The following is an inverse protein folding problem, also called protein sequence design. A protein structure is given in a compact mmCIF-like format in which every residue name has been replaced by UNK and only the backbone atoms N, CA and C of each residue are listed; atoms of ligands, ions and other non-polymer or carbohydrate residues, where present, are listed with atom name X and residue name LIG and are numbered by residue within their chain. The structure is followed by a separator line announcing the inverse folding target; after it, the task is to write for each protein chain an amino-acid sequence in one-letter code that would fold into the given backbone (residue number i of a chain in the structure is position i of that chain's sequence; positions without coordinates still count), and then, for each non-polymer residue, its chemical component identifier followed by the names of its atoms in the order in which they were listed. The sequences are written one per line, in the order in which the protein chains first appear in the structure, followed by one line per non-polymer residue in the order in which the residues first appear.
data_IF_635965106837
#
_entry.id   IF_635965106837
#
_cell.length_a   1.000
_cell.length_b   1.000
_cell.length_c   1.000
_cell.angle_alpha   90.00
_cell.angle_beta   90.00
_cell.angle_gamma   90.00
#
_symmetry.space_group_name_H-M   'P 1'
#
loop_
_entity.id
_entity.type
_entity.pdbx_description
1 polymer ?
#
# COMPACT_ATOMS: atom_id res chain seq x y z
N UNK A 1 -8.96 -68.62 -22.84
CA UNK A 1 -10.44 -68.36 -22.55
C UNK A 1 -10.55 -69.32 -21.02
N UNK A 2 -10.74 -68.56 -19.68
CA UNK A 2 -11.15 -67.37 -19.57
C UNK A 2 -10.57 -66.92 -18.09
N UNK A 3 -9.88 -66.02 -17.88
CA UNK A 3 -9.28 -65.49 -16.45
C UNK A 3 -10.67 -64.97 -15.81
N UNK A 4 -11.11 -65.75 -14.95
CA UNK A 4 -12.58 -65.01 -14.30
C UNK A 4 -11.87 -64.45 -12.96
N UNK A 5 -11.76 -63.16 -13.68
CA UNK A 5 -11.62 -61.84 -12.88
C UNK A 5 -13.11 -62.12 -11.78
N UNK A 6 -13.10 -62.71 -10.58
CA UNK A 6 -14.40 -61.64 -9.73
C UNK A 6 -14.41 -60.76 -8.77
N UNK A 7 -15.16 -59.77 -9.65
CA UNK A 7 -15.06 -58.32 -8.74
C UNK A 7 -15.28 -58.29 -7.26
N UNK A 8 -14.38 -58.23 -6.20
CA UNK A 8 -14.85 -57.93 -4.63
C UNK A 8 -16.08 -57.12 -4.66
N UNK A 9 -17.29 -57.98 -3.97
CA UNK A 9 -18.02 -57.01 -3.43
C UNK A 9 -17.76 -55.85 -2.76
N UNK A 10 -18.24 -54.57 -3.05
CA UNK A 10 -17.77 -53.38 -2.25
C UNK A 10 -18.41 -53.20 -0.55
N UNK A 11 -19.47 -54.40 -0.23
CA UNK A 11 -19.74 -54.51 1.26
C UNK A 11 -18.89 -55.36 1.76
N UNK A 12 -17.89 -56.19 1.25
CA UNK A 12 -16.92 -57.07 2.04
C UNK A 12 -15.90 -56.14 2.25
N UNK A 13 -15.12 -55.01 1.54
CA UNK A 13 -14.26 -54.37 1.68
C UNK A 13 -14.68 -52.94 2.62
N UNK A 14 -16.00 -52.73 2.68
CA UNK A 14 -16.15 -52.01 4.11
C UNK A 14 -16.13 -52.54 5.63
N UNK A 15 -16.32 -54.03 5.56
CA UNK A 15 -16.52 -54.81 6.77
C UNK A 15 -15.25 -54.99 7.10
N UNK A 16 -14.26 -55.47 5.72
CA UNK A 16 -12.81 -55.53 5.94
C UNK A 16 -11.79 -54.57 6.76
N UNK A 17 -12.23 -53.56 5.90
CA UNK A 17 -11.62 -52.01 6.79
C UNK A 17 -12.27 -51.49 8.14
N UNK A 18 -13.23 -51.94 8.92
CA UNK A 18 -13.98 -52.06 9.67
C UNK A 18 -13.08 -53.09 11.02
N UNK A 19 -12.97 -54.36 10.76
CA UNK A 19 -12.09 -55.08 11.76
C UNK A 19 -10.79 -54.65 11.37
N UNK A 20 -9.95 -54.05 10.32
CA UNK A 20 -9.04 -53.80 10.31
C UNK A 20 -8.84 -52.88 11.15
N UNK A 21 -9.39 -51.75 11.15
CA UNK A 21 -9.20 -50.77 12.00
C UNK A 21 -9.37 -50.45 13.44
N UNK A 22 -10.64 -51.63 14.08
CA UNK A 22 -10.96 -52.65 15.55
C UNK A 22 -9.48 -53.03 15.91
N UNK A 23 -8.84 -53.82 14.52
CA UNK A 23 -7.69 -54.31 15.40
C UNK A 23 -6.68 -53.73 15.35
N UNK A 24 -6.59 -52.69 14.87
CA UNK A 24 -5.39 -51.70 15.30
C UNK A 24 -5.75 -50.55 16.01
N UNK A 25 -6.67 -50.69 16.44
CA UNK A 25 -7.33 -49.41 18.19
C UNK A 25 -7.11 -50.60 18.91
N UNK A 26 -7.89 -52.01 19.19
CA UNK A 26 -7.51 -52.90 20.12
C UNK A 26 -6.22 -53.56 20.49
N UNK A 27 -5.56 -53.44 19.35
CA UNK A 27 -4.16 -53.97 19.45
C UNK A 27 -3.14 -53.47 19.98
N UNK A 28 -2.36 -54.05 21.22
CA UNK A 28 -1.43 -53.47 22.09
C UNK A 28 0.06 -52.86 21.71
N UNK A 29 0.05 -53.18 19.96
CA UNK A 29 0.93 -52.53 19.67
C UNK A 29 0.57 -51.39 18.94
N UNK A 30 1.40 -50.09 19.18
CA UNK A 30 0.82 -48.59 18.63
C UNK A 30 1.21 -48.79 17.11
N UNK A 31 -0.33 -48.46 16.43
CA UNK A 31 -0.34 -48.44 15.38
C UNK A 31 -0.02 -47.46 14.70
N UNK A 32 0.70 -46.43 14.97
CA UNK A 32 1.34 -45.09 14.69
C UNK A 32 2.17 -44.40 14.80
N UNK A 33 3.07 -44.29 14.12
CA UNK A 33 4.67 -43.91 14.66
C UNK A 33 4.91 -42.64 15.51
N UNK A 34 3.46 -41.62 15.41
CA UNK A 34 3.42 -40.68 16.06
C UNK A 34 2.35 -40.39 17.51
N UNK A 35 2.40 -41.28 18.54
CA UNK A 35 1.89 -41.04 19.64
C UNK A 35 1.65 -40.00 20.30
N UNK A 36 0.80 -39.16 20.54
CA UNK A 36 0.54 -37.74 20.84
C UNK A 36 0.46 -37.99 22.36
N UNK A 37 0.33 -38.77 22.56
CA UNK A 37 0.03 -39.43 24.36
C UNK A 37 1.11 -40.61 24.81
N UNK A 38 2.12 -40.28 23.90
CA UNK A 38 3.42 -40.87 24.59
C UNK A 38 4.48 -40.12 25.16
N UNK A 39 4.95 -40.88 26.66
CA UNK A 39 5.84 -39.78 27.40
C UNK A 39 6.94 -39.18 26.43
N UNK A 40 7.40 -40.02 25.11
CA UNK A 40 8.58 -39.83 24.17
C UNK A 40 8.26 -38.31 23.44
N UNK A 41 7.03 -38.51 22.80
CA UNK A 41 6.49 -37.34 22.13
C UNK A 41 6.42 -36.23 23.24
N UNK A 42 5.61 -36.21 24.65
CA UNK A 42 5.74 -35.09 25.28
C UNK A 42 7.22 -34.45 25.94
N UNK A 43 8.26 -36.01 26.16
CA UNK A 43 9.31 -35.35 26.54
C UNK A 43 9.73 -34.60 25.17
N UNK A 44 9.89 -35.41 23.84
CA UNK A 44 10.23 -34.18 22.63
C UNK A 44 9.92 -32.64 22.44
N UNK A 45 7.88 -32.39 23.12
CA UNK A 45 7.43 -31.46 22.99
C UNK A 45 7.94 -30.69 24.04
N UNK A 46 8.37 -30.80 25.30
CA UNK A 46 8.77 -29.93 26.30
C UNK A 46 10.18 -29.66 26.31
N UNK A 47 11.33 -29.95 25.71
CA UNK A 47 12.29 -29.94 25.10
C UNK A 47 12.47 -28.96 23.74
N UNK A 48 11.49 -28.64 23.27
CA UNK A 48 11.21 -27.96 22.21
C UNK A 48 10.69 -26.76 22.61
N UNK A 49 10.28 -26.73 23.61
CA UNK A 49 9.17 -25.31 24.16
C UNK A 49 10.56 -24.64 25.06
N UNK A 50 11.17 -25.80 25.39
CA UNK A 50 12.47 -25.10 26.30
C UNK A 50 13.53 -24.17 25.58
N UNK A 51 13.89 -24.92 24.40
CA UNK A 51 14.71 -24.53 23.36
C UNK A 51 14.08 -22.81 23.05
N UNK A 52 12.75 -22.92 22.43
CA UNK A 52 11.74 -21.93 22.26
C UNK A 52 12.42 -20.65 23.84
N UNK A 53 12.18 -20.73 24.49
CA UNK A 53 12.25 -20.07 25.69
C UNK A 53 13.64 -19.79 26.09
N UNK A 54 14.65 -20.53 25.60
CA UNK A 54 15.98 -20.51 25.80
C UNK A 54 16.38 -19.04 24.67
N UNK A 55 15.88 -19.50 23.47
CA UNK A 55 16.19 -18.45 22.41
C UNK A 55 15.58 -17.19 22.16
N UNK A 56 14.20 -17.46 23.18
CA UNK A 56 13.76 -15.72 22.84
C UNK A 56 14.19 -15.26 24.06
N UNK A 57 15.28 -15.33 24.32
CA UNK A 57 15.92 -14.64 25.63
C UNK A 57 15.74 -13.06 25.62
N UNK A 58 15.43 -12.64 27.02
CA UNK A 58 15.12 -11.04 27.02
C UNK A 58 13.92 -11.02 26.72
N UNK A 59 12.55 -10.78 27.28
CA UNK A 59 11.20 -10.23 26.54
C UNK A 59 10.97 -9.04 26.41
N UNK A 60 11.93 -8.20 27.40
CA UNK A 60 11.69 -6.96 27.68
C UNK A 60 12.53 -6.24 26.61
N UNK A 61 13.59 -6.91 25.19
CA UNK A 61 14.59 -6.76 24.22
C UNK A 61 13.28 -6.61 23.19
N UNK A 62 12.63 -7.84 22.87
CA UNK A 62 11.78 -8.23 22.16
C UNK A 62 10.22 -7.45 22.05
N UNK A 63 9.85 -6.98 23.52
CA UNK A 63 8.35 -6.14 23.42
C UNK A 63 9.30 -4.65 23.21
N UNK A 64 9.87 -3.95 23.66
CA UNK A 64 10.56 -2.83 22.88
C UNK A 64 10.93 -2.33 21.72
N UNK A 65 11.43 -3.78 20.89
CA UNK A 65 11.81 -3.63 19.94
C UNK A 65 10.29 -3.73 18.91
N UNK A 66 9.18 -4.48 19.05
CA UNK A 66 7.96 -4.88 18.38
C UNK A 66 7.12 -4.05 18.57
N UNK A 67 7.40 -2.85 20.12
CA UNK A 67 6.49 -1.59 19.96
C UNK A 67 7.32 -0.46 19.54
N UNK A 68 8.02 -0.78 18.83
CA UNK A 68 8.70 0.34 17.74
C UNK A 68 8.60 -0.08 16.72
N UNK A 69 8.34 -1.55 15.96
CA UNK A 69 7.57 -1.73 14.80
C UNK A 69 6.54 -1.15 14.65
N UNK A 70 5.86 -1.85 15.96
CA UNK A 70 4.07 -1.22 15.49
C UNK A 70 3.74 0.18 15.41
N UNK A 71 4.64 0.50 16.74
CA UNK A 71 4.44 2.08 16.08
C UNK A 71 4.81 3.13 14.72
N UNK A 72 5.90 2.28 14.01
CA UNK A 72 6.54 2.55 12.89
C UNK A 72 5.57 2.32 12.05
N UNK A 73 4.74 0.89 12.07
CA UNK A 73 3.48 0.51 11.07
C UNK A 73 2.51 0.75 11.00
N UNK A 74 2.33 1.60 12.87
CA UNK A 74 0.67 2.72 12.66
C UNK A 74 1.12 3.80 12.42
N UNK A 75 2.30 3.90 11.98
CA UNK A 75 2.45 5.77 11.50
C UNK A 75 2.08 5.73 9.79
N UNK A 76 2.86 4.52 9.55
CA UNK A 76 2.73 4.21 8.10
C UNK A 76 0.94 4.31 7.68
N UNK A 77 0.40 3.48 8.72
CA UNK A 77 -0.72 2.81 8.35
C UNK A 77 -2.13 4.25 8.49
N UNK A 78 -1.66 4.68 9.74
CA UNK A 78 -2.48 6.27 10.49
C UNK A 78 -2.24 7.29 9.45
N UNK A 79 -1.80 7.22 8.03
CA UNK A 79 -1.61 8.11 7.51
C UNK A 79 -2.31 8.58 6.01
N UNK A 80 -4.01 8.74 5.81
CA UNK A 80 -4.65 8.58 5.10
C UNK A 80 -4.17 9.97 4.28
N UNK A 81 -3.31 10.27 4.26
CA UNK A 81 -2.52 11.37 2.88
C UNK A 81 -1.63 10.96 2.25
N UNK A 82 -0.96 9.37 1.59
CA UNK A 82 0.11 8.85 1.73
C UNK A 82 -0.55 8.24 0.27
N UNK A 83 -1.27 8.67 -0.68
CA UNK A 83 -1.38 8.35 -2.17
C UNK A 83 -0.91 9.35 -3.09
N UNK A 84 -1.88 10.54 -2.57
CA UNK A 84 -1.67 11.68 -3.23
C UNK A 84 0.08 12.13 -3.17
N UNK A 85 0.44 12.42 -2.16
CA UNK A 85 1.99 13.17 -1.62
C UNK A 85 3.04 12.14 -2.34
N UNK A 86 3.01 10.96 -2.45
CA UNK A 86 3.59 9.77 -2.90
C UNK A 86 3.65 9.35 -4.41
N UNK A 87 2.42 9.78 -4.98
CA UNK A 87 2.62 10.16 -6.78
C UNK A 87 3.46 11.11 -6.82
N UNK A 88 2.51 12.53 -6.27
CA UNK A 88 3.47 13.87 -6.44
C UNK A 88 4.98 13.30 -6.50
N UNK A 89 5.65 12.72 -5.23
CA UNK A 89 7.32 12.68 -5.17
C UNK A 89 7.50 11.75 -6.12
N UNK A 90 6.86 10.88 -6.67
CA UNK A 90 7.25 10.05 -7.81
C UNK A 90 7.67 10.83 -9.05
N UNK A 91 6.23 11.16 -9.24
CA UNK A 91 6.60 12.51 -10.44
C UNK A 91 7.20 13.51 -10.54
N UNK A 92 7.41 14.43 -9.56
CA UNK A 92 7.47 15.73 -9.63
C UNK A 92 9.04 15.83 -8.71
N UNK A 93 9.23 14.52 -7.73
CA UNK A 93 10.32 14.97 -6.66
C UNK A 93 11.79 14.66 -7.24
N UNK A 94 11.97 15.52 -8.44
CA UNK A 94 13.43 15.41 -9.00
C UNK A 94 13.05 16.91 -9.36
N UNK A 95 12.41 18.03 -9.64
CA UNK A 95 11.91 19.42 -9.23
C UNK A 95 11.88 20.00 -8.30
N UNK A 96 10.70 19.81 -7.35
CA UNK A 96 10.53 20.44 -6.47
C UNK A 96 10.81 19.94 -5.48
N UNK A 97 11.06 20.66 -3.92
CA UNK A 97 11.38 20.13 -2.87
C UNK A 97 10.63 19.53 -2.37
N UNK A 98 10.32 18.35 -1.66
CA UNK A 98 9.49 17.64 -1.07
C UNK A 98 8.89 18.15 0.30
N UNK A 99 9.32 18.98 1.00
CA UNK A 99 8.33 19.98 1.88
C UNK A 99 7.41 21.10 1.00
N UNK A 100 7.84 21.48 -0.01
CA UNK A 100 6.85 22.35 -1.14
C UNK A 100 5.48 21.42 -1.59
N UNK A 101 6.03 19.97 -2.14
CA UNK A 101 5.38 19.13 -2.37
C UNK A 101 4.04 18.11 -1.38
N UNK A 102 4.56 18.19 -0.52
CA UNK A 102 3.50 18.36 1.07
C UNK A 102 2.88 19.21 1.59
N UNK A 103 3.02 20.49 1.05
CA UNK A 103 2.55 21.60 1.15
C UNK A 103 0.67 21.87 0.10
N UNK A 104 1.60 21.41 -0.58
CA UNK A 104 0.70 21.37 -1.98
C UNK A 104 -0.21 20.41 -1.72
N UNK A 105 0.38 19.08 -1.84
CA UNK A 105 -0.78 18.24 -1.36
C UNK A 105 -1.77 18.66 -0.33
N UNK A 106 -1.37 18.80 0.59
CA UNK A 106 -2.45 19.22 2.03
C UNK A 106 -3.45 20.67 1.44
N UNK A 107 -2.83 21.58 0.23
CA UNK A 107 -3.96 22.84 0.11
C UNK A 107 -4.93 22.10 -1.07
N UNK A 108 -4.38 21.04 -2.21
CA UNK A 108 -5.30 20.61 -2.83
C UNK A 108 -6.38 20.05 -2.11
N UNK A 109 -6.11 19.18 -1.12
CA UNK A 109 -7.36 17.88 -0.41
C UNK A 109 -8.02 19.37 0.09
N UNK A 110 -7.67 20.40 0.98
CA UNK A 110 -8.17 21.25 1.69
C UNK A 110 -8.93 22.10 -0.20
N UNK A 111 -8.60 22.20 -0.82
CA UNK A 111 -9.18 23.27 -1.62
C UNK A 111 -10.08 21.94 -2.62
N UNK A 112 -10.07 20.97 -2.44
CA UNK A 112 -10.78 19.58 -3.33
C UNK A 112 -12.38 19.79 -2.50
N UNK A 113 -12.05 19.94 -1.59
CA UNK A 113 -13.12 19.79 -0.48
C UNK A 113 -13.75 21.29 -0.09
N UNK A 114 -13.56 22.13 -0.68
CA UNK A 114 -14.15 23.67 -0.70
C UNK A 114 -15.25 23.76 -1.71
N UNK A 115 -15.49 22.79 -2.75
CA UNK A 115 -17.18 22.86 -3.67
C UNK A 115 -16.59 24.17 -4.51
N UNK A 116 -15.12 24.78 -4.73
CA UNK A 116 -15.14 25.87 -5.52
C UNK A 116 -14.90 25.27 -7.39
N UNK A 117 -14.91 26.47 -8.12
CA UNK A 117 -14.90 25.87 -9.16
C UNK A 117 -13.47 25.36 -9.55
N UNK A 118 -12.86 24.21 -10.19
CA UNK A 118 -11.33 23.80 -10.72
C UNK A 118 -10.68 24.98 -10.42
N UNK A 119 -10.77 26.19 -11.15
CA UNK A 119 -9.58 27.41 -11.13
C UNK A 119 -9.48 28.01 -10.36
N UNK A 120 -10.00 28.03 -9.31
CA UNK A 120 -10.43 28.71 -7.53
C UNK A 120 -9.25 27.73 -7.06
N UNK A 121 -9.99 26.21 -7.05
CA UNK A 121 -8.72 25.46 -5.98
C UNK A 121 -7.44 24.92 -6.65
N UNK A 122 -7.70 25.24 -8.06
CA UNK A 122 -5.70 25.16 -8.51
C UNK A 122 -5.25 26.70 -8.02
N UNK A 123 -5.60 27.94 -8.01
CA UNK A 123 -5.21 29.52 -7.76
C UNK A 123 -5.17 29.01 -6.23
N UNK A 124 -6.16 28.72 -5.42
CA UNK A 124 -6.06 28.49 -4.10
C UNK A 124 -4.87 27.64 -3.29
N UNK A 125 -4.43 26.84 -3.62
CA UNK A 125 -3.50 25.81 -3.38
C UNK A 125 -2.43 26.00 -4.07
N UNK A 126 -2.16 27.11 -5.00
CA UNK A 126 -0.98 27.27 -5.58
C UNK A 126 -0.44 28.56 -4.75
N UNK A 127 -1.46 29.65 -4.10
CA UNK A 127 -1.17 30.56 -3.72
C UNK A 127 -0.77 30.56 -2.41
N UNK A 128 -0.36 29.36 -1.38
CA UNK A 128 0.19 29.14 -0.34
C UNK A 128 1.92 28.97 -0.76
N UNK A 129 2.17 28.18 -1.83
CA UNK A 129 3.57 28.26 -2.43
C UNK A 129 4.36 29.78 -2.88
N UNK A 130 3.02 29.99 -3.88
CA UNK A 130 3.96 31.24 -4.76
C UNK A 130 3.13 32.57 -4.82
N UNK A 131 3.74 33.23 -3.55
CA UNK A 131 3.55 34.47 -3.22
C UNK A 131 3.95 35.70 -3.77
N UNK A 132 4.42 35.67 -4.69
CA UNK A 132 5.01 37.01 -5.88
C UNK A 132 3.68 37.18 -6.95
N UNK A 133 2.86 36.11 -7.30
CA UNK A 133 1.86 36.64 -8.07
C UNK A 133 0.30 36.87 -7.38
N UNK A 134 -0.73 37.62 -7.77
CA UNK A 134 -1.75 37.65 -7.44
C UNK A 134 -3.17 36.64 -8.25
N UNK A 135 -3.62 36.48 -7.21
CA UNK A 135 -5.05 35.45 -7.47
C UNK A 135 -5.16 35.80 -9.08
N UNK A 136 -5.55 36.82 -9.39
CA UNK A 136 -6.09 37.59 -10.56
C UNK A 136 -4.90 36.62 -12.03
N UNK A 137 -3.80 37.03 -11.82
CA UNK A 137 -2.57 36.43 -12.63
C UNK A 137 -2.08 35.07 -12.85
N UNK A 138 -2.36 34.00 -11.39
CA UNK A 138 -2.87 32.94 -11.47
C UNK A 138 -3.79 32.40 -11.92
N UNK A 139 -5.09 33.12 -12.23
CA UNK A 139 -6.29 32.54 -13.02
C UNK A 139 -6.19 32.41 -14.20
N UNK A 140 -5.46 33.46 -14.68
CA UNK A 140 -5.26 33.57 -16.17
C UNK A 140 -4.40 32.44 -16.65
N UNK A 141 -3.22 32.26 -15.71
CA UNK A 141 -2.31 31.03 -16.18
C UNK A 141 -2.50 29.55 -15.82
N UNK A 142 -4.11 29.55 -15.28
CA UNK A 142 -4.30 28.14 -14.97
C UNK A 142 -5.39 28.17 -16.14
N UNK A 143 -6.01 29.12 -16.57
CA UNK A 143 -7.34 28.54 -17.35
C UNK A 143 -6.79 27.94 -18.68
N UNK A 144 -5.68 27.70 -19.33
CA UNK A 144 -5.11 27.02 -20.66
C UNK A 144 -5.15 25.49 -20.13
N UNK A 145 -4.67 25.23 -18.56
CA UNK A 145 -4.83 24.07 -17.85
C UNK A 145 -6.01 23.58 -17.64
N UNK A 146 -7.14 24.21 -16.95
CA UNK A 146 -8.81 23.99 -16.75
C UNK A 146 -9.44 24.01 -17.61
N UNK A 147 -9.54 24.66 -19.24
CA UNK A 147 -10.05 24.70 -20.03
C UNK A 147 -9.77 23.14 -21.04
N UNK A 148 -9.11 23.12 -20.83
CA UNK A 148 -8.18 21.96 -22.32
C UNK A 148 -9.26 20.96 -22.29
N UNK A 149 -10.57 21.01 -23.41
CA UNK A 149 -11.44 20.26 -23.42
C UNK A 149 -10.89 19.04 -24.07
N UNK A 150 -9.96 17.75 -23.72
CA UNK A 150 -10.20 16.10 -24.26
C UNK A 150 -9.76 16.02 -25.70
N UNK A 151 -8.65 16.64 -25.71
CA UNK A 151 -7.69 16.36 -26.60
C UNK A 151 -6.51 15.23 -26.90
N UNK A 152 -7.60 13.97 -26.87
CA UNK A 152 -7.03 12.80 -27.34
C UNK A 152 -5.47 12.25 -27.12
N UNK A 153 -4.72 13.12 -26.39
CA UNK A 153 -3.39 12.18 -26.13
C UNK A 153 -2.74 13.16 -25.38
N UNK A 154 -2.45 14.29 -24.64
CA UNK A 154 -1.80 14.41 -23.33
C UNK A 154 -2.54 15.25 -22.58
N UNK A 155 -2.52 15.34 -21.35
CA UNK A 155 -2.89 15.92 -20.42
C UNK A 155 -2.08 17.51 -20.43
N UNK A 156 -2.82 18.39 -20.65
CA UNK A 156 -2.63 19.62 -20.63
C UNK A 156 -1.43 19.96 -19.57
N UNK A 157 -1.81 19.63 -17.99
CA UNK A 157 -1.08 19.91 -17.54
C UNK A 157 0.64 19.29 -17.37
N UNK A 158 0.55 18.02 -17.71
CA UNK A 158 1.83 17.49 -18.15
C UNK A 158 2.31 17.87 -19.35
N UNK A 159 2.08 18.40 -20.50
CA UNK A 159 2.76 19.45 -21.38
C UNK A 159 3.50 20.65 -20.71
N UNK A 160 2.45 21.35 -19.95
CA UNK A 160 3.43 22.14 -19.40
C UNK A 160 4.29 22.31 -18.35
N UNK A 161 4.64 20.99 -17.63
CA UNK A 161 5.37 20.95 -16.50
C UNK A 161 6.69 20.12 -17.01
N UNK A 162 6.75 19.63 -18.30
CA UNK A 162 7.46 18.91 -19.45
C UNK A 162 8.00 20.59 -20.36
N UNK A 163 7.22 21.06 -20.77
CA UNK A 163 8.08 22.56 -21.12
C UNK A 163 8.88 23.66 -20.02
N UNK A 164 8.90 22.97 -19.03
CA UNK A 164 9.56 23.63 -17.87
C UNK A 164 10.66 23.50 -17.70
N UNK A 165 12.09 23.84 -17.97
CA UNK A 165 12.99 23.24 -17.66
C UNK A 165 13.39 22.11 -16.41
N UNK A 166 14.41 21.63 -16.70
CA UNK A 166 14.29 20.35 -15.86
C UNK A 166 15.32 20.71 -14.87
N UNK A 167 15.48 21.72 -14.09
CA UNK A 167 16.20 21.93 -13.05
C UNK A 167 16.14 22.25 -11.82
N UNK A 168 17.47 22.42 -11.14
CA UNK A 168 16.38 22.63 -9.58
C UNK A 168 15.12 23.57 -9.24
N UNK A 169 14.66 23.57 -8.49
CA UNK A 169 13.56 24.66 -7.83
C UNK A 169 13.91 25.87 -7.99
N UNK A 170 15.16 25.83 -7.40
CA UNK A 170 15.71 27.37 -6.95
C UNK A 170 16.53 27.78 -8.33
N UNK A 171 16.11 27.64 -8.98
CA UNK A 171 16.82 28.10 -10.67
C UNK A 171 16.20 28.58 -11.27
N UNK A 172 14.67 28.15 -11.12
CA UNK A 172 13.34 28.39 -12.22
C UNK A 172 13.31 29.97 -11.93
N UNK A 173 12.62 30.88 -12.84
CA UNK A 173 12.22 31.58 -12.44
C UNK A 173 10.30 31.63 -11.61
N UNK A 174 10.25 32.80 -11.25
CA UNK A 174 9.06 32.73 -10.79
C UNK A 174 7.72 32.53 -11.52
N UNK A 175 7.81 32.77 -12.62
CA UNK A 175 6.86 32.56 -13.78
C UNK A 175 6.82 30.93 -13.67
N UNK A 176 7.83 30.56 -13.84
CA UNK A 176 8.24 28.72 -13.69
C UNK A 176 8.17 27.87 -12.92
N UNK A 177 8.02 28.71 -11.91
CA UNK A 177 7.81 28.04 -10.57
C UNK A 177 5.93 28.40 -10.22
N UNK A 178 5.37 29.01 -10.57
CA UNK A 178 3.80 29.13 -10.98
C UNK A 178 3.40 28.36 -12.11
N UNK A 179 4.32 28.26 -12.50
CA UNK A 179 2.99 27.03 -14.16
C UNK A 179 3.86 25.72 -13.43
N UNK A 180 4.43 25.52 -12.57
CA UNK A 180 4.61 24.26 -12.36
C UNK A 180 3.94 23.85 -11.22
N UNK A 181 3.87 24.76 -10.11
CA UNK A 181 2.83 24.63 -8.92
C UNK A 181 1.24 24.53 -9.35
N UNK A 182 0.81 25.08 -10.43
CA UNK A 182 -0.21 25.17 -11.26
C UNK A 182 -0.42 23.88 -11.93
N UNK A 183 0.81 23.18 -12.89
CA UNK A 183 0.15 22.12 -13.57
C UNK A 183 0.52 20.31 -12.17
N UNK A 184 1.39 20.68 -11.20
CA UNK A 184 1.11 19.75 -10.13
C UNK A 184 -0.47 19.99 -9.39
N UNK A 185 -0.62 21.19 -9.03
CA UNK A 185 -2.45 21.17 -8.30
C UNK A 185 -3.41 20.31 -9.20
N UNK A 186 -3.27 20.97 -10.49
CA UNK A 186 -4.16 20.28 -11.79
C UNK A 186 -4.36 19.07 -11.79
N UNK A 187 -2.85 17.95 -11.66
CA UNK A 187 -2.67 16.68 -11.62
C UNK A 187 -2.90 16.01 -10.19
N UNK A 188 -2.60 16.71 -9.44
CA UNK A 188 -3.24 16.28 -7.81
C UNK A 188 -4.61 16.58 -7.61
N UNK A 189 -5.51 17.35 -8.32
CA UNK A 189 -6.85 17.21 -8.20
C UNK A 189 -7.66 16.05 -9.18
N UNK A 190 -7.02 15.95 -10.07
CA UNK A 190 -7.15 14.84 -11.44
C UNK A 190 -7.36 13.37 -10.14
N UNK A 191 -5.97 13.33 -9.81
CA UNK A 191 -5.94 11.68 -8.93
C UNK A 191 -6.98 11.85 -8.17
N UNK A 192 -7.25 12.94 -7.37
CA UNK A 192 -8.37 12.95 -6.51
C UNK A 192 -9.95 12.60 -6.78
N UNK A 193 -10.22 13.25 -8.20
CA UNK A 193 -11.40 13.00 -8.93
C UNK A 193 -11.37 11.61 -9.64
N UNK A 194 -10.52 11.04 -9.62
CA UNK A 194 -10.42 9.58 -9.87
C UNK A 194 -10.03 8.16 -8.92
N UNK A 195 -9.72 9.21 -7.47
CA UNK A 195 -9.68 7.98 -5.96
C UNK A 195 -11.26 7.91 -5.36
N UNK A 196 -11.91 8.80 -6.07
CA UNK A 196 -13.80 9.07 -5.37
C UNK A 196 -14.61 8.24 -6.54
#
# INVERSE_FOLDING_TARGET
MNESTNPATPVNAQQQAQLDLLHSVLGSAPSLPWHPYSSATTQYLDQLEQDVVNDLGDDLAMASQWSQVSALAAALWEAPETSLLKTLTQKFGTRMPQQLLAQLATQVQEAASSGQALIDQMVTATQAIVTDFAADDLQVMARPMALAMRSGADDPADSVAQSIRTVEWSELSALEQARLSLAIARYALTELEADD
#
